data_IF_770071170456
#
_entry.id   IF_770071170456
#
_cell.length_a   1.000
_cell.length_b   1.000
_cell.length_c   1.000
_cell.angle_alpha   90.00
_cell.angle_beta   90.00
_cell.angle_gamma   90.00
#
_symmetry.space_group_name_H-M   'P 1'
#
loop_
_entity.id
_entity.type
_entity.pdbx_description
1 polymer ?
#
# COMPACT_ATOMS: atom_id res chain seq x y z
N UNK A 1 -5.58 -6.61 -0.58
CA UNK A 1 -6.43 -5.44 -0.82
C UNK A 1 -7.99 -5.74 -0.32
N UNK A 2 -8.60 -5.45 0.18
CA UNK A 2 -10.17 -4.83 0.91
C UNK A 2 -10.79 -4.13 0.42
N UNK A 3 -12.06 -4.30 0.59
CA UNK A 3 -13.04 -3.85 0.08
C UNK A 3 -13.95 -3.87 -1.24
N UNK A 4 -13.44 -4.84 -1.90
CA UNK A 4 -14.12 -4.97 -3.47
C UNK A 4 -15.68 -6.07 -2.54
N UNK A 5 -16.82 -5.10 -3.21
CA UNK A 5 -17.96 -5.32 -2.57
C UNK A 5 -18.91 -6.80 -3.14
N UNK A 6 -18.18 -6.96 -4.67
CA UNK A 6 -18.49 -8.09 -5.02
C UNK A 6 -17.55 -9.52 -4.93
N UNK A 7 -18.24 -10.54 -4.35
CA UNK A 7 -16.92 -11.80 -3.43
C UNK A 7 -16.34 -12.00 -5.01
N UNK A 8 -16.69 -12.17 -6.10
CA UNK A 8 -16.57 -12.48 -7.51
C UNK A 8 -15.56 -11.75 -8.30
N UNK A 9 -15.64 -10.56 -7.78
CA UNK A 9 -14.06 -9.66 -8.20
C UNK A 9 -12.99 -10.28 -7.78
N UNK A 10 -12.64 -10.97 -6.20
CA UNK A 10 -11.81 -11.54 -6.47
C UNK A 10 -11.04 -13.17 -6.98
N UNK A 11 -11.87 -13.78 -7.69
CA UNK A 11 -11.61 -14.47 -8.26
C UNK A 11 -11.44 -13.50 -9.82
N UNK A 12 -11.32 -12.79 -10.33
CA UNK A 12 -11.20 -12.05 -11.32
C UNK A 12 -9.14 -11.35 -11.06
N UNK A 13 -8.88 -11.30 -9.98
CA UNK A 13 -7.60 -10.95 -9.88
C UNK A 13 -6.82 -11.02 -10.65
N UNK A 14 -5.76 -10.29 -11.36
CA UNK A 14 -4.56 -10.59 -12.36
C UNK A 14 -3.55 -11.56 -11.98
N UNK A 15 -3.82 -13.08 -11.65
CA UNK A 15 -2.96 -13.60 -10.71
C UNK A 15 -2.20 -14.30 -12.08
N UNK A 16 -0.73 -15.11 -12.02
CA UNK A 16 -0.47 -15.95 -12.53
C UNK A 16 -1.38 -17.03 -11.91
N UNK A 17 -1.40 -17.83 -13.36
CA UNK A 17 -2.78 -19.04 -13.45
C UNK A 17 -4.04 -19.21 -12.20
N UNK A 18 -4.45 -17.68 -12.69
CA UNK A 18 -5.41 -17.38 -12.23
C UNK A 18 -6.73 -17.46 -13.44
N UNK A 19 -8.08 -17.62 -12.90
CA UNK A 19 -9.11 -17.71 -14.00
C UNK A 19 -9.02 -17.08 -15.65
N UNK A 20 -9.65 -18.04 -16.12
CA UNK A 20 -9.92 -17.58 -17.29
C UNK A 20 -10.29 -15.99 -17.62
N UNK A 21 -9.83 -15.36 -18.57
CA UNK A 21 -10.16 -13.63 -18.38
C UNK A 21 -10.06 -13.33 -19.91
N UNK A 22 -10.81 -12.57 -20.45
CA UNK A 22 -10.36 -11.68 -21.91
C UNK A 22 -9.81 -10.53 -21.90
N UNK A 23 -9.15 -10.14 -20.73
CA UNK A 23 -8.39 -8.88 -20.39
C UNK A 23 -7.42 -8.37 -21.17
N UNK A 24 -6.63 -9.13 -20.96
CA UNK A 24 -5.70 -9.56 -22.23
C UNK A 24 -5.84 -10.26 -23.38
N UNK A 25 -6.62 -10.59 -23.83
CA UNK A 25 -7.15 -11.09 -25.09
C UNK A 25 -6.27 -10.32 -26.24
N UNK A 26 -6.60 -9.04 -26.49
CA UNK A 26 -5.97 -8.28 -27.64
C UNK A 26 -3.69 -8.57 -27.17
N UNK A 27 -3.42 -8.61 -26.20
CA UNK A 27 -2.10 -8.76 -26.61
C UNK A 27 -1.94 -9.91 -26.65
N UNK A 28 -2.81 -11.26 -26.24
CA UNK A 28 -2.11 -12.48 -26.77
C UNK A 28 -2.71 -13.46 -27.78
N UNK A 29 -3.99 -12.79 -28.58
CA UNK A 29 -4.76 -13.20 -29.74
C UNK A 29 -3.38 -12.95 -30.61
N UNK A 30 -2.86 -12.01 -31.16
CA UNK A 30 -2.08 -12.22 -32.37
C UNK A 30 -0.93 -13.18 -32.56
N UNK A 31 -0.13 -13.94 -30.96
CA UNK A 31 0.62 -14.84 -30.79
C UNK A 31 -0.39 -15.98 -30.95
N UNK A 32 -1.22 -16.31 -30.55
CA UNK A 32 -2.45 -17.30 -30.79
C UNK A 32 -2.19 -18.22 -32.02
N UNK A 33 -2.71 -16.54 -32.88
CA UNK A 33 -3.26 -16.20 -34.42
C UNK A 33 -2.37 -17.32 -35.30
N UNK A 34 -0.69 -16.65 -34.94
CA UNK A 34 0.67 -16.83 -35.59
C UNK A 34 0.68 -18.53 -35.22
N UNK A 35 0.38 -19.11 -34.28
CA UNK A 35 1.02 -20.85 -33.74
C UNK A 35 0.08 -21.31 -34.39
N UNK A 36 -1.49 -20.83 -34.52
CA UNK A 36 -2.58 -21.36 -34.86
C UNK A 36 -2.52 -21.60 -36.31
N UNK A 37 -2.08 -20.39 -36.94
CA UNK A 37 -1.47 -20.86 -38.27
C UNK A 37 -0.32 -21.98 -38.68
N UNK A 38 0.44 -21.71 -37.92
CA UNK A 38 2.07 -23.15 -37.88
C UNK A 38 1.70 -24.35 -38.03
N UNK A 39 0.36 -24.44 -36.59
CA UNK A 39 -0.44 -25.98 -36.47
C UNK A 39 -1.28 -26.06 -37.53
N UNK A 40 -1.79 -25.69 -38.43
CA UNK A 40 -2.56 -26.24 -39.58
C UNK A 40 -1.57 -26.12 -40.69
N UNK A 41 -0.78 -25.24 -40.69
CA UNK A 41 0.46 -26.26 -41.70
C UNK A 41 0.93 -26.74 -41.45
N UNK A 42 1.56 -27.67 -40.29
CA UNK A 42 1.93 -28.69 -39.83
C UNK A 42 1.30 -29.51 -40.33
N UNK A 43 0.15 -29.60 -40.46
CA UNK A 43 -1.14 -30.68 -40.04
C UNK A 43 -0.74 -31.34 -41.92
N UNK A 44 -0.05 -30.25 -43.00
CA UNK A 44 -0.33 -30.54 -44.20
C UNK A 44 0.93 -31.07 -44.33
N UNK A 45 1.89 -30.81 -43.28
CA UNK A 45 3.21 -30.97 -44.13
C UNK A 45 3.37 -32.17 -42.75
N UNK A 46 2.61 -32.87 -42.28
CA UNK A 46 2.53 -34.46 -41.58
C UNK A 46 2.39 -35.39 -43.11
N UNK A 47 1.16 -34.69 -44.08
CA UNK A 47 1.07 -35.75 -44.87
C UNK A 47 1.75 -35.90 -45.85
N UNK A 48 2.99 -35.29 -46.02
CA UNK A 48 4.32 -35.53 -46.72
C UNK A 48 5.22 -36.78 -46.33
N UNK A 49 5.76 -37.41 -47.17
CA UNK A 49 6.74 -37.76 -46.99
C UNK A 49 8.36 -38.24 -46.17
N UNK A 50 8.75 -39.09 -45.81
CA UNK A 50 10.20 -38.49 -45.13
C UNK A 50 10.18 -37.54 -44.15
N UNK A 51 11.61 -36.78 -44.39
CA UNK A 51 12.04 -35.88 -43.49
C UNK A 51 11.04 -34.74 -43.43
N UNK A 52 10.27 -34.41 -44.34
CA UNK A 52 8.97 -33.46 -44.31
C UNK A 52 7.80 -33.26 -43.09
N UNK A 53 7.74 -34.79 -43.19
CA UNK A 53 6.29 -35.45 -42.81
C UNK A 53 7.24 -35.74 -40.65
N UNK A 54 8.19 -35.76 -40.71
CA UNK A 54 8.75 -35.71 -39.37
C UNK A 54 8.72 -34.43 -39.16
N UNK A 55 9.15 -33.40 -39.79
CA UNK A 55 9.31 -32.29 -39.51
C UNK A 55 8.08 -31.67 -39.32
N UNK A 56 6.81 -31.75 -39.96
CA UNK A 56 5.56 -31.21 -39.93
C UNK A 56 5.18 -31.93 -38.04
N UNK A 57 5.82 -33.12 -37.52
CA UNK A 57 5.01 -33.81 -36.50
C UNK A 57 5.65 -32.57 -35.58
N UNK A 58 6.95 -32.07 -35.74
CA UNK A 58 8.08 -30.90 -34.44
C UNK A 58 7.09 -29.98 -34.39
N UNK A 59 6.46 -29.22 -35.97
CA UNK A 59 6.25 -27.99 -36.04
C UNK A 59 4.80 -28.28 -35.39
N UNK A 60 3.89 -28.82 -35.89
CA UNK A 60 3.04 -29.47 -34.66
C UNK A 60 2.87 -29.39 -33.19
N UNK A 61 3.64 -30.09 -31.92
CA UNK A 61 4.08 -30.03 -30.76
C UNK A 61 4.43 -28.83 -30.61
N UNK A 62 5.54 -28.01 -30.88
CA UNK A 62 5.62 -26.52 -30.41
C UNK A 62 4.93 -25.80 -30.95
N UNK A 63 3.56 -25.99 -32.10
CA UNK A 63 3.11 -24.71 -32.01
C UNK A 63 2.02 -25.02 -30.96
N UNK A 64 1.47 -26.53 -30.58
CA UNK A 64 0.30 -26.31 -29.50
C UNK A 64 1.03 -26.08 -28.47
N UNK A 65 2.57 -26.26 -28.01
CA UNK A 65 3.21 -25.36 -26.69
C UNK A 65 2.99 -24.51 -26.25
N UNK A 66 3.08 -23.56 -27.39
CA UNK A 66 3.53 -22.77 -27.65
C UNK A 66 1.38 -21.61 -27.96
N UNK A 67 0.50 -22.33 -28.78
CA UNK A 67 -0.88 -22.01 -28.64
C UNK A 67 -1.52 -22.06 -27.09
N UNK A 68 -0.91 -22.90 -26.07
CA UNK A 68 -1.05 -23.32 -24.70
C UNK A 68 -0.51 -21.76 -23.89
N UNK A 69 0.76 -21.80 -24.24
CA UNK A 69 1.55 -20.52 -23.47
C UNK A 69 0.68 -18.97 -23.75
N UNK A 70 0.47 -19.15 -25.27
CA UNK A 70 0.05 -17.52 -25.21
C UNK A 70 -1.27 -17.48 -25.81
N UNK A 71 -2.70 -18.34 -25.33
CA UNK A 71 -3.63 -18.70 -25.15
C UNK A 71 -4.69 -17.34 -24.49
N UNK A 72 -5.92 -17.25 -25.37
CA UNK A 72 -6.30 -15.63 -25.45
C UNK A 72 -7.29 -15.17 -23.83
N UNK A 73 -6.89 -16.17 -23.56
CA UNK A 73 -7.72 -16.31 -22.17
C UNK A 73 -7.22 -15.90 -21.01
N UNK A 74 -6.01 -15.84 -20.85
CA UNK A 74 -4.76 -15.60 -19.66
C UNK A 74 -5.56 -14.55 -18.69
N UNK A 75 -5.28 -14.90 -17.44
CA UNK A 75 -5.40 -14.03 -16.42
C UNK A 75 -4.66 -12.89 -16.38
N UNK A 76 -3.31 -13.07 -16.77
CA UNK A 76 -2.21 -12.23 -16.10
C UNK A 76 -1.46 -11.88 -17.68
N UNK A 77 -0.48 -11.32 -18.27
CA UNK A 77 -0.08 -10.84 -19.27
C UNK A 77 1.32 -11.20 -18.88
N UNK A 78 1.90 -11.59 -17.42
CA UNK A 78 3.00 -11.67 -17.03
C UNK A 78 3.39 -13.15 -16.84
N UNK A 79 4.84 -13.60 -16.74
CA UNK A 79 5.11 -14.96 -16.01
C UNK A 79 6.32 -14.58 -15.50
N UNK A 80 6.78 -15.95 -14.84
CA UNK A 80 7.82 -15.92 -14.26
C UNK A 80 9.36 -16.16 -15.07
N UNK A 81 9.52 -16.38 -16.42
CA UNK A 81 10.07 -16.64 -17.24
C UNK A 81 11.04 -15.21 -18.09
N UNK A 82 10.03 -14.18 -17.91
CA UNK A 82 11.07 -13.08 -18.36
C UNK A 82 11.28 -11.74 -17.57
N UNK A 83 11.91 -12.25 -16.36
CA UNK A 83 12.94 -11.88 -15.48
C UNK A 83 12.03 -10.72 -14.90
N UNK A 84 12.65 -10.04 -14.42
CA UNK A 84 12.08 -8.88 -13.36
C UNK A 84 11.70 -7.51 -14.07
N UNK A 85 10.20 -7.69 -14.04
CA UNK A 85 9.31 -6.61 -14.94
C UNK A 85 8.86 -5.44 -13.90
N UNK A 86 9.90 -5.23 -12.56
CA UNK A 86 9.65 -4.13 -12.00
C UNK A 86 8.17 -4.19 -11.26
N UNK A 87 7.27 -3.16 -11.05
CA UNK A 87 5.91 -3.05 -10.53
C UNK A 87 4.92 -3.57 -11.18
N UNK A 88 5.12 -3.57 -12.66
CA UNK A 88 4.36 -3.54 -13.65
C UNK A 88 3.36 -4.77 -13.60
N UNK A 89 3.69 -5.89 -12.98
CA UNK A 89 2.48 -6.66 -12.70
C UNK A 89 1.70 -7.06 -11.24
N UNK A 90 2.64 -5.79 -10.06
CA UNK A 90 1.63 -5.44 -8.93
C UNK A 90 0.68 -4.67 -9.37
N UNK A 91 1.17 -3.04 -10.47
CA UNK A 91 0.49 -2.40 -11.53
C UNK A 91 -1.23 -2.83 -11.55
N UNK A 92 -0.80 -3.97 -12.33
CA UNK A 92 -2.01 -4.72 -12.81
C UNK A 92 -2.79 -5.19 -12.21
N UNK A 93 -2.78 -5.51 -10.56
CA UNK A 93 -3.49 -5.86 -9.78
C UNK A 93 -3.80 -4.60 -9.19
N UNK A 94 -3.07 -3.41 -8.69
CA UNK A 94 -3.54 -2.29 -8.22
C UNK A 94 -4.74 -1.54 -9.25
N UNK A 95 -4.46 -1.65 -10.27
CA UNK A 95 -5.47 -1.28 -11.42
C UNK A 95 -7.07 -1.68 -11.25
N UNK A 96 -6.39 -3.01 -11.88
CA UNK A 96 -7.99 -3.99 -11.39
C UNK A 96 -8.46 -3.68 -9.78
N UNK A 97 -8.29 -3.99 -8.94
CA UNK A 97 -8.81 -3.70 -7.43
C UNK A 97 -9.47 -2.37 -7.26
N UNK A 98 -8.75 -1.69 -7.57
CA UNK A 98 -9.00 -0.34 -7.76
C UNK A 98 -10.36 -0.04 -8.65
N UNK A 99 -10.54 -0.10 -9.82
CA UNK A 99 -11.61 -0.20 -10.56
C UNK A 99 -12.60 -0.80 -10.35
N UNK A 100 -12.63 -1.74 -9.27
CA UNK A 100 -13.83 -2.42 -8.33
C UNK A 100 -14.10 -1.41 -7.16
N UNK A 101 -13.60 -0.58 -6.87
CA UNK A 101 -13.83 0.20 -5.54
C UNK A 101 -13.28 -0.38 -4.44
N UNK A 102 -12.08 -1.50 -5.14
CA UNK A 102 -10.96 -1.93 -3.55
C UNK A 102 -9.95 -1.43 -3.40
N UNK A 103 -9.27 -1.36 -2.45
CA UNK A 103 -8.45 -0.15 -1.57
C UNK A 103 -6.88 -1.42 -1.69
N UNK A 104 -5.86 -1.36 -1.67
CA UNK A 104 -4.54 -1.69 -2.10
C UNK A 104 -3.78 -1.51 -1.18
N UNK A 105 -3.28 -2.26 -0.33
CA UNK A 105 -1.98 -1.61 0.81
C UNK A 105 -0.99 -2.45 0.05
N UNK A 106 0.31 -2.11 0.28
CA UNK A 106 1.77 -2.42 0.05
C UNK A 106 1.75 -3.59 1.44
N UNK A 107 1.79 -4.45 1.58
CA UNK A 107 2.37 -5.21 3.01
C UNK A 107 4.00 -5.02 3.34
N UNK A 108 3.96 -4.45 4.45
CA UNK A 108 5.72 -4.79 4.76
C UNK A 108 7.03 -4.60 4.31
N UNK A 109 6.95 -3.36 3.24
CA UNK A 109 7.95 -3.18 2.21
C UNK A 109 9.35 -3.79 2.49
N UNK A 110 9.84 -3.37 3.91
CA UNK A 110 11.28 -3.43 4.60
C UNK A 110 11.51 -4.68 5.61
N UNK A 111 10.21 -5.49 5.45
CA UNK A 111 10.36 -7.09 5.88
C UNK A 111 12.16 -7.33 6.25
N UNK A 112 12.27 -8.53 7.24
CA UNK A 112 13.24 -9.21 7.37
C UNK A 112 13.09 -10.42 6.72
N UNK A 113 11.95 -10.58 7.14
CA UNK A 113 11.51 -12.14 7.25
C UNK A 113 12.18 -13.19 6.11
N UNK A 114 11.83 -13.04 4.77
CA UNK A 114 12.16 -13.73 3.73
C UNK A 114 13.42 -12.71 2.96
N UNK A 115 14.45 -11.92 3.84
CA UNK A 115 15.30 -11.16 3.07
C UNK A 115 16.43 -12.26 2.68
N UNK A 116 16.98 -12.85 3.89
CA UNK A 116 17.74 -14.12 3.56
C UNK A 116 17.31 -15.38 3.12
N UNK A 117 16.21 -15.39 2.75
CA UNK A 117 15.39 -16.59 1.94
C UNK A 117 15.33 -17.60 2.77
N UNK A 118 13.89 -18.23 2.61
CA UNK A 118 13.60 -19.17 3.20
C UNK A 118 13.31 -20.28 2.15
N UNK A 119 13.76 -21.75 3.32
CA UNK A 119 13.67 -22.65 2.17
C UNK A 119 12.57 -23.30 1.94
N UNK A 120 12.12 -23.74 1.02
CA UNK A 120 10.83 -24.29 0.95
C UNK A 120 11.24 -25.72 -0.29
N UNK A 121 11.17 -26.71 0.41
CA UNK A 121 11.76 -28.14 -0.34
C UNK A 121 13.03 -28.00 -0.78
N UNK A 122 12.95 -28.14 -2.24
CA UNK A 122 14.33 -27.66 -2.99
C UNK A 122 14.38 -26.53 -3.95
N UNK A 123 13.60 -25.47 -3.27
CA UNK A 123 13.85 -24.06 -3.75
C UNK A 123 13.92 -23.15 -2.43
N UNK A 124 14.50 -21.78 -3.25
CA UNK A 124 14.41 -20.98 -2.02
C UNK A 124 13.75 -19.53 -2.08
N UNK A 125 12.65 -18.98 -1.50
CA UNK A 125 12.14 -18.41 -1.57
C UNK A 125 12.57 -17.14 -0.77
N UNK A 126 12.82 -15.54 -1.72
CA UNK A 126 13.51 -14.74 -1.14
C UNK A 126 12.69 -13.30 -1.65
N UNK A 127 12.20 -12.35 -0.71
CA UNK A 127 12.21 -11.05 -0.99
C UNK A 127 13.23 -10.03 -0.42
N UNK A 128 13.18 -9.40 -1.11
CA UNK A 128 14.52 -8.29 -1.31
C UNK A 128 13.23 -7.00 -0.70
N UNK A 129 13.88 -5.78 0.12
CA UNK A 129 13.45 -4.59 0.61
C UNK A 129 12.98 -4.24 -0.99
N UNK A 130 11.39 -3.82 -0.61
CA UNK A 130 10.92 -3.02 -1.90
C UNK A 130 10.34 -1.50 -1.68
N UNK A 131 10.83 -0.91 -0.66
CA UNK A 131 10.45 0.45 -0.38
C UNK A 131 10.25 1.72 -1.15
N UNK A 132 11.17 1.18 -2.58
CA UNK A 132 10.97 1.91 -3.90
C UNK A 132 9.83 1.35 -4.42
N UNK A 133 8.82 0.82 -4.51
CA UNK A 133 7.74 0.12 -5.05
C UNK A 133 6.38 1.20 -4.32
N UNK A 134 6.96 1.82 -3.25
CA UNK A 134 5.75 2.92 -2.73
C UNK A 134 6.04 3.95 -3.91
N UNK A 135 7.17 4.68 -4.85
CA UNK A 135 7.09 5.22 -5.40
C UNK A 135 6.78 5.20 -6.80
N UNK A 136 7.41 3.50 -7.48
CA UNK A 136 7.29 3.16 -8.57
C UNK A 136 6.18 2.70 -8.88
N UNK A 137 5.14 2.14 -8.22
CA UNK A 137 3.60 2.34 -8.19
C UNK A 137 2.94 3.37 -8.48
N UNK A 138 1.59 3.09 -8.45
CA UNK A 138 0.33 4.28 -8.60
C UNK A 138 -1.07 3.93 -8.21
N UNK A 139 -1.97 4.61 -7.83
CA UNK A 139 -3.10 4.09 -7.27
C UNK A 139 -3.59 3.49 -6.53
N UNK A 140 -2.62 3.01 -5.50
CA UNK A 140 -2.68 2.06 -4.31
C UNK A 140 -3.15 2.70 -3.39
N UNK A 141 -3.48 2.29 -2.37
CA UNK A 141 -4.69 3.43 -0.98
C UNK A 141 -3.60 3.78 -0.13
N UNK A 142 -2.46 2.25 0.38
CA UNK A 142 -1.69 2.64 1.17
C UNK A 142 -0.49 1.86 1.80
N UNK A 143 -0.19 1.46 3.07
CA UNK A 143 1.00 0.49 3.35
C UNK A 143 0.91 0.38 4.68
N UNK A 144 2.08 -0.59 4.55
CA UNK A 144 2.07 -1.05 6.18
C UNK A 144 3.28 -0.04 6.80
N UNK A 145 2.74 0.99 7.51
CA UNK A 145 3.44 1.74 7.96
C UNK A 145 3.96 1.93 9.45
N UNK A 146 3.71 1.01 10.03
CA UNK A 146 4.07 -0.13 11.28
C UNK A 146 4.17 -1.83 11.76
N UNK A 147 4.82 -2.51 11.28
CA UNK A 147 5.01 -4.02 11.70
C UNK A 147 5.59 -4.46 12.60
N UNK A 148 6.15 -5.65 12.43
CA UNK A 148 6.74 -6.64 13.22
C UNK A 148 8.60 -6.32 12.94
N UNK A 149 8.92 -5.32 11.90
CA UNK A 149 10.23 -5.04 11.80
C UNK A 149 10.34 -3.49 11.44
N UNK A 150 11.90 -3.15 11.31
CA UNK A 150 12.08 -1.90 11.13
C UNK A 150 11.56 -1.33 9.77
N UNK A 151 11.08 -0.25 9.74
CA UNK A 151 10.06 0.42 8.70
C UNK A 151 11.31 1.95 8.65
N UNK A 152 11.78 1.79 6.97
CA UNK A 152 12.66 3.74 7.34
C UNK A 152 11.49 4.75 5.88
N UNK A 153 10.93 3.95 5.02
CA UNK A 153 10.08 4.43 4.28
C UNK A 153 8.84 4.91 4.94
N UNK A 154 8.38 5.06 6.51
CA UNK A 154 7.62 6.17 7.17
C UNK A 154 8.40 7.17 7.70
N UNK A 155 9.52 7.37 7.85
CA UNK A 155 10.58 8.12 8.65
C UNK A 155 10.08 9.87 7.96
N UNK A 156 10.32 10.54 8.34
CA UNK A 156 10.57 12.41 8.12
C UNK A 156 11.07 12.49 6.51
N UNK A 157 10.57 12.84 5.74
CA UNK A 157 11.27 13.04 4.14
C UNK A 157 11.49 11.83 3.51
N UNK A 158 11.03 10.35 3.59
CA UNK A 158 11.50 9.39 3.24
C UNK A 158 10.19 9.37 2.35
N UNK A 159 10.35 7.75 1.84
CA UNK A 159 9.32 7.24 0.51
C UNK A 159 7.77 7.81 1.03
N UNK A 160 7.05 7.81 1.72
CA UNK A 160 5.90 8.20 2.33
C UNK A 160 5.78 9.60 1.92
N UNK A 161 6.63 10.47 2.64
CA UNK A 161 6.14 11.70 2.38
C UNK A 161 6.68 12.55 0.82
N UNK A 162 7.36 11.72 0.25
CA UNK A 162 7.63 11.89 -1.10
C UNK A 162 6.64 11.30 -1.85
N UNK A 163 6.04 10.61 -1.59
CA UNK A 163 4.37 10.23 -2.82
C UNK A 163 3.23 11.25 -2.41
N UNK A 164 3.62 11.42 -0.84
CA UNK A 164 2.13 12.69 -0.23
C UNK A 164 2.94 13.94 -0.74
N UNK A 165 4.16 14.29 -0.78
CA UNK A 165 4.76 15.52 -2.09
C UNK A 165 4.47 15.42 -2.73
N UNK A 166 4.50 13.90 -3.52
CA UNK A 166 3.51 14.18 -5.54
C UNK A 166 2.06 14.28 -5.30
N UNK A 167 1.55 13.94 -4.41
CA UNK A 167 0.51 13.88 -4.58
C UNK A 167 -0.26 15.60 -4.23
N UNK A 168 0.68 16.40 -3.36
CA UNK A 168 0.49 17.63 -3.41
C UNK A 168 0.89 18.55 -4.27
N UNK A 169 1.88 18.21 -4.85
CA UNK A 169 1.90 18.38 -6.38
C UNK A 169 1.17 18.30 -7.80
N UNK A 170 0.50 17.80 -7.10
CA UNK A 170 -0.21 16.85 -8.43
C UNK A 170 0.30 15.91 -9.38
N UNK A 171 1.13 15.53 -9.25
CA UNK A 171 2.18 14.18 -10.33
C UNK A 171 0.87 12.98 -9.72
N UNK A 172 0.64 12.96 -8.11
CA UNK A 172 -0.28 11.62 -8.14
C UNK A 172 -1.83 12.30 -7.51
N UNK A 173 -2.64 11.27 -8.66
CA UNK A 173 -3.53 11.54 -8.13
C UNK A 173 -4.48 11.17 -7.12
N UNK A 174 -3.87 10.44 -6.17
CA UNK A 174 -4.34 9.95 -4.65
C UNK A 174 -3.60 9.84 -3.97
N UNK A 175 -4.16 10.40 -2.56
CA UNK A 175 -3.44 10.22 -1.22
C UNK A 175 -2.80 8.54 -0.61
N UNK A 176 -2.11 8.60 -0.10
CA UNK A 176 -1.11 7.29 0.60
C UNK A 176 -1.50 7.53 2.12
N UNK A 177 -2.22 6.34 2.64
CA UNK A 177 -2.36 6.55 3.90
C UNK A 177 -1.65 5.21 4.41
N UNK A 178 -0.99 5.31 5.70
CA UNK A 178 -0.19 4.32 6.98
C UNK A 178 -1.13 3.49 7.68
N UNK A 179 -0.97 2.43 7.52
CA UNK A 179 -1.74 1.64 8.19
C UNK A 179 -1.17 0.85 9.00
N UNK A 180 -1.28 0.40 10.41
CA UNK A 180 -0.49 -0.60 11.23
C UNK A 180 -0.92 -2.05 10.72
N UNK A 181 0.24 -3.20 10.40
CA UNK A 181 -0.22 -4.44 10.08
C UNK A 181 0.34 -5.93 11.29
N UNK A 182 -0.16 -6.77 11.44
CA UNK A 182 0.40 -7.48 12.74
C UNK A 182 1.11 -9.07 12.01
N UNK A 183 0.31 -9.05 10.92
CA UNK A 183 0.45 -10.16 10.35
C UNK A 183 0.95 -11.68 10.85
N UNK A 184 -0.50 -11.77 11.73
CA UNK A 184 -0.43 -12.98 12.84
C UNK A 184 -0.87 -14.11 12.20
N UNK A 185 0.27 -15.43 12.75
CA UNK A 185 0.06 -16.52 12.67
C UNK A 185 0.09 -17.25 13.98
N UNK A 186 0.54 -16.77 14.78
CA UNK A 186 0.07 -16.98 15.95
C UNK A 186 0.72 -16.35 17.05
N UNK A 187 0.53 -16.46 18.32
CA UNK A 187 1.09 -15.77 19.53
C UNK A 187 2.49 -16.55 19.75
N UNK A 188 3.40 -15.87 19.26
CA UNK A 188 4.74 -16.65 19.45
C UNK A 188 6.00 -15.16 19.58
N UNK A 189 6.79 -15.52 20.56
CA UNK A 189 7.63 -14.57 20.49
C UNK A 189 7.26 -13.28 21.39
N UNK A 190 6.02 -13.58 22.17
CA UNK A 190 5.76 -12.21 22.71
C UNK A 190 5.31 -11.26 21.76
N UNK A 191 5.05 -11.23 20.80
CA UNK A 191 3.78 -10.55 19.93
C UNK A 191 2.56 -11.05 20.21
N UNK A 192 1.57 -10.41 20.88
CA UNK A 192 -0.22 -10.30 20.97
C UNK A 192 -0.03 -10.21 19.62
N UNK A 193 -1.62 -10.59 19.46
CA UNK A 193 -2.70 -10.25 17.97
C UNK A 193 -3.26 -8.93 17.80
N UNK A 194 -2.84 -8.09 18.99
CA UNK A 194 -2.98 -6.74 19.44
C UNK A 194 -2.06 -5.48 18.93
N UNK A 195 -1.07 -6.10 18.97
CA UNK A 195 0.11 -5.53 19.28
C UNK A 195 0.64 -4.51 18.47
N UNK A 196 0.01 -4.77 17.09
CA UNK A 196 0.05 -3.74 15.87
C UNK A 196 -1.52 -3.50 15.50
N UNK A 197 -1.67 -2.28 15.91
CA UNK A 197 -3.35 -1.52 15.47
C UNK A 197 -3.31 -0.64 14.06
N UNK A 198 -4.49 -0.60 13.67
CA UNK A 198 -4.97 0.49 13.04
C UNK A 198 -6.27 1.07 13.61
N UNK A 199 -6.04 2.02 14.31
CA UNK A 199 -7.78 2.60 14.96
C UNK A 199 -7.92 3.63 14.22
N UNK A 200 -9.45 3.05 14.09
CA UNK A 200 -10.41 4.03 13.04
C UNK A 200 -11.14 4.82 13.77
N UNK A 201 -11.43 5.92 13.41
CA UNK A 201 -12.36 7.40 13.51
C UNK A 201 -13.44 7.22 13.15
N UNK A 202 -14.66 6.60 13.87
CA UNK A 202 -15.80 6.34 12.99
C UNK A 202 -16.49 6.85 14.44
N UNK A 203 -17.99 6.91 13.95
CA UNK A 203 -19.34 7.08 14.65
C UNK A 203 -20.08 5.92 14.93
N UNK A 204 -20.23 5.02 14.03
CA UNK A 204 -20.36 4.16 13.93
C UNK A 204 -19.74 2.68 13.67
N UNK A 205 -19.48 1.73 14.48
CA UNK A 205 -18.80 0.43 14.56
C UNK A 205 -19.12 -0.54 13.48
N UNK A 206 -19.63 -0.14 12.83
CA UNK A 206 -20.23 -0.63 11.02
C UNK A 206 -18.94 -0.67 9.99
N UNK A 207 -19.07 -2.03 9.37
CA UNK A 207 -18.26 -2.61 8.65
C UNK A 207 -18.17 -1.57 7.21
N UNK A 208 -19.34 -0.51 6.61
CA UNK A 208 -19.06 0.14 5.67
C UNK A 208 -18.29 1.67 6.54
N UNK A 209 -19.05 1.69 7.30
CA UNK A 209 -18.14 3.19 8.06
C UNK A 209 -16.22 2.94 8.19
N UNK A 210 -15.97 1.92 9.12
CA UNK A 210 -14.82 1.42 9.17
C UNK A 210 -14.22 1.12 7.31
N UNK A 211 -15.01 0.90 6.39
CA UNK A 211 -13.93 1.19 4.80
C UNK A 211 -14.35 2.23 4.12
N UNK A 212 -14.89 3.14 4.75
CA UNK A 212 -15.29 4.38 4.21
C UNK A 212 -14.36 5.56 5.23
N UNK A 213 -14.04 5.60 6.62
CA UNK A 213 -12.67 5.39 6.89
C UNK A 213 -11.40 5.06 6.67
N UNK A 214 -11.51 3.95 6.21
CA UNK A 214 -10.13 3.16 5.39
C UNK A 214 -9.43 3.77 4.29
N UNK A 215 -10.94 4.26 3.52
CA UNK A 215 -10.92 4.74 2.03
C UNK A 215 -9.98 6.15 2.52
N UNK A 216 -11.17 7.02 3.24
CA UNK A 216 -10.62 8.10 3.93
C UNK A 216 -9.22 8.75 4.23
N UNK A 217 -8.16 8.13 4.89
CA UNK A 217 -7.32 7.88 5.90
C UNK A 217 -8.08 8.67 7.14
N UNK A 218 -9.04 8.64 7.50
CA UNK A 218 -9.46 8.67 9.07
C UNK A 218 -9.31 7.59 10.16
N UNK A 219 -7.69 7.46 10.18
CA UNK A 219 -7.37 6.64 11.39
C UNK A 219 -6.11 7.01 11.29
N UNK A 220 -5.17 6.09 12.29
CA UNK A 220 -3.95 5.99 12.50
C UNK A 220 -3.17 4.68 12.65
N UNK A 221 -2.04 4.80 12.86
CA UNK A 221 -1.34 3.31 13.37
C UNK A 221 -0.71 3.22 14.58
N UNK A 222 -0.59 2.68 15.48
CA UNK A 222 -0.27 2.51 16.28
C UNK A 222 0.51 0.75 16.87
N UNK A 223 1.22 0.97 17.47
CA UNK A 223 1.96 -0.35 18.06
C UNK A 223 2.06 -0.68 19.59
N UNK A 224 1.83 -1.01 20.32
CA UNK A 224 1.66 -1.41 21.69
C UNK A 224 2.74 -1.99 22.21
N UNK A 225 3.32 -1.30 23.76
CA UNK A 225 4.18 -1.65 24.38
C UNK A 225 4.04 -1.45 25.73
N UNK A 226 5.12 -2.51 26.53
CA UNK A 226 4.64 -2.09 27.87
C UNK A 226 3.59 -2.39 28.47
N UNK A 227 2.63 -3.24 27.86
CA UNK A 227 0.82 -3.31 28.03
C UNK A 227 0.10 -2.50 27.99
N UNK A 228 0.23 -1.10 27.61
CA UNK A 228 -0.44 -0.12 26.90
C UNK A 228 -0.34 0.07 25.11
N UNK A 229 -1.30 1.19 25.02
CA UNK A 229 -0.43 1.65 23.89
C UNK A 229 -1.36 3.47 24.06
N UNK A 230 -0.39 4.07 23.10
CA UNK A 230 -0.48 5.58 23.01
C UNK A 230 -1.92 5.94 22.25
N UNK A 231 -2.95 6.48 22.42
CA UNK A 231 -4.44 7.07 21.86
C UNK A 231 -4.11 8.60 21.10
N UNK A 232 -4.36 8.50 20.16
CA UNK A 232 -4.31 9.83 19.69
C UNK A 232 -5.74 10.42 19.39
N UNK A 233 -5.77 11.15 20.94
CA UNK A 233 -7.49 11.52 21.06
C UNK A 233 -8.26 12.63 20.04
N UNK A 234 -6.92 13.80 19.51
CA UNK A 234 -7.08 14.65 19.06
C UNK A 234 -5.74 15.13 18.04
N UNK A 235 -5.85 15.34 16.83
CA UNK A 235 -4.95 15.85 16.12
C UNK A 235 -5.62 16.95 14.92
N UNK A 236 -5.54 17.75 14.72
CA UNK A 236 -6.14 18.71 13.70
C UNK A 236 -5.43 20.38 13.62
N UNK A 237 -5.67 20.70 11.91
CA UNK A 237 -5.21 21.84 12.26
C UNK A 237 -6.15 23.12 11.91
N UNK A 238 -6.08 24.34 12.37
CA UNK A 238 -7.09 25.17 12.62
C UNK A 238 -6.88 26.42 11.80
N UNK A 239 -8.12 27.04 11.13
CA UNK A 239 -7.80 28.13 10.40
C UNK A 239 -8.78 29.14 11.64
N UNK A 240 -8.00 29.49 12.17
CA UNK A 240 -8.89 30.20 13.82
C UNK A 240 -9.46 31.78 13.39
N UNK A 241 -9.02 32.34 12.41
CA UNK A 241 -9.77 33.49 11.96
C UNK A 241 -11.46 33.12 11.76
N UNK A 242 -11.26 31.78 10.53
CA UNK A 242 -12.29 31.09 9.67
C UNK A 242 -13.39 30.20 10.98
N UNK A 243 -12.93 29.68 12.18
CA UNK A 243 -13.54 29.03 13.09
C UNK A 243 -13.20 27.38 12.39
N UNK A 244 -12.58 27.28 11.09
CA UNK A 244 -12.66 25.90 10.48
C UNK A 244 -11.51 25.23 10.70
N UNK A 245 -11.82 23.63 10.77
CA UNK A 245 -10.84 22.96 10.85
C UNK A 245 -10.63 21.94 10.12
N UNK A 246 -9.72 21.17 10.27
CA UNK A 246 -9.46 19.62 9.35
C UNK A 246 -8.68 18.62 10.15
N UNK A 247 -9.40 17.28 9.67
CA UNK A 247 -8.79 15.89 11.17
C UNK A 247 -8.07 15.20 9.79
N UNK A 248 -7.36 13.62 10.29
CA UNK A 248 -6.98 12.95 9.18
C UNK A 248 -7.55 12.67 8.50
N UNK A 249 -6.30 12.53 6.91
CA UNK A 249 -7.86 12.21 5.93
C UNK A 249 -8.46 13.43 5.28
N UNK A 250 -8.33 14.67 5.68
CA UNK A 250 -8.99 16.02 5.31
C UNK A 250 -8.11 17.04 4.54
N UNK A 251 -8.78 17.92 4.18
CA UNK A 251 -7.75 19.13 3.25
C UNK A 251 -9.06 20.45 3.56
N UNK A 252 -8.12 21.22 4.48
CA UNK A 252 -8.70 22.75 4.85
C UNK A 252 -7.68 24.21 3.59
N UNK A 253 -8.59 24.60 3.45
CA UNK A 253 -7.83 26.06 2.47
C UNK A 253 -7.80 27.26 3.35
N UNK A 254 -6.80 27.88 3.58
CA UNK A 254 -7.29 28.37 4.99
C UNK A 254 -5.46 29.85 3.68
N UNK A 255 -6.27 31.00 4.57
CA UNK A 255 -5.00 32.09 4.07
C UNK A 255 -4.12 32.20 5.09
N UNK A 256 -4.76 32.60 6.37
CA UNK A 256 -3.69 32.39 8.01
C UNK A 256 -2.69 31.64 7.76
N UNK A 257 -1.82 31.86 9.07
CA UNK A 257 -1.02 30.74 9.83
C UNK A 257 -2.00 29.81 10.01
N UNK A 258 -1.66 28.39 9.97
CA UNK A 258 -2.61 27.28 11.02
C UNK A 258 -2.32 27.26 12.33
N UNK A 259 -3.03 26.35 13.11
CA UNK A 259 -2.92 26.47 14.28
C UNK A 259 -2.76 24.79 13.85
N UNK A 260 -1.47 23.88 14.66
CA UNK A 260 -1.86 23.19 14.57
C UNK A 260 -1.87 22.44 16.32
N UNK A 261 -3.08 21.71 16.69
CA UNK A 261 -3.46 21.30 17.80
C UNK A 261 -3.46 19.97 17.79
N UNK A 262 -2.96 19.22 19.14
CA UNK A 262 -3.31 17.56 19.43
C UNK A 262 -3.14 17.21 20.82
N UNK A 263 -3.59 16.00 20.59
CA UNK A 263 -3.70 15.57 22.31
C UNK A 263 -3.20 14.23 22.14
N UNK A 264 -2.37 13.60 23.34
CA UNK A 264 -1.81 12.13 23.09
C UNK A 264 -2.57 11.54 24.82
N UNK A 265 -3.12 10.21 24.74
CA UNK A 265 -3.05 9.73 26.04
C UNK A 265 -2.82 8.30 25.88
N UNK A 266 -2.93 7.44 26.87
CA UNK A 266 -2.29 5.87 26.95
C UNK A 266 -3.19 5.64 27.45
N UNK A 267 -3.79 3.93 27.10
CA UNK A 267 -5.01 3.28 27.34
C UNK A 267 -5.33 3.13 28.60
N UNK A 268 -3.89 3.11 29.47
CA UNK A 268 -4.54 2.67 30.75
C UNK A 268 -4.24 3.67 31.75
N UNK A 269 -4.30 4.97 31.13
CA UNK A 269 -4.67 6.80 31.53
C UNK A 269 -3.29 7.13 32.16
N UNK A 270 -2.23 6.36 32.05
CA UNK A 270 -0.85 6.72 32.98
C UNK A 270 0.00 7.99 32.53
N UNK A 271 0.73 7.81 33.16
CA UNK A 271 1.86 8.74 33.35
C UNK A 271 3.41 8.66 32.12
N UNK A 272 3.23 8.57 30.83
CA UNK A 272 4.36 7.81 30.10
C UNK A 272 5.32 8.86 29.07
N UNK A 273 6.64 9.15 29.08
CA UNK A 273 7.15 9.74 28.41
C UNK A 273 7.07 9.55 26.99
N UNK A 274 6.95 10.80 26.53
CA UNK A 274 6.52 10.47 25.12
C UNK A 274 7.18 11.45 24.12
N UNK A 275 8.13 11.18 22.96
CA UNK A 275 8.55 12.04 22.18
C UNK A 275 7.41 12.14 20.90
N UNK A 276 7.37 13.51 20.55
CA UNK A 276 6.43 13.95 19.56
C UNK A 276 7.47 14.46 18.42
N UNK A 277 6.95 13.86 16.78
CA UNK A 277 7.53 14.66 15.66
C UNK A 277 6.36 15.40 14.68
N UNK A 278 6.24 16.55 14.50
CA UNK A 278 5.64 17.08 13.80
C UNK A 278 5.62 17.16 11.95
N UNK A 279 5.69 16.59 11.37
CA UNK A 279 6.19 16.77 10.02
C UNK A 279 5.66 17.37 8.90
N UNK A 280 5.98 18.39 8.26
CA UNK A 280 5.24 19.37 7.39
C UNK A 280 5.72 19.25 5.83
N UNK A 281 4.84 18.83 5.21
CA UNK A 281 5.08 18.76 3.89
C UNK A 281 7.03 17.77 3.53
N UNK A 282 7.52 16.85 4.70
CA UNK A 282 8.21 15.87 4.18
C UNK A 282 9.29 16.64 5.54
N UNK A 283 9.21 17.52 6.49
CA UNK A 283 10.10 18.27 7.24
C UNK A 283 9.97 17.79 8.82
N UNK A 284 10.37 17.64 9.69
CA UNK A 284 9.94 17.82 10.73
C UNK A 284 10.30 19.28 11.44
N UNK A 285 8.84 19.66 11.50
CA UNK A 285 9.05 21.24 11.80
C UNK A 285 8.76 21.49 13.70
N UNK A 286 7.89 20.64 14.10
CA UNK A 286 8.64 20.34 15.47
C UNK A 286 8.34 19.26 16.08
N UNK A 287 10.15 19.35 17.06
CA UNK A 287 10.31 17.83 18.12
C UNK A 287 10.12 18.07 19.41
N UNK A 288 9.36 17.46 20.64
CA UNK A 288 9.50 17.63 21.59
C UNK A 288 9.23 16.72 22.68
N UNK A 289 9.68 16.35 23.71
CA UNK A 289 9.19 15.57 24.87
C UNK A 289 7.71 15.77 26.04
N UNK A 290 7.76 15.43 25.74
CA UNK A 290 6.32 15.26 27.33
C UNK A 290 6.05 14.13 28.00
N UNK A 291 5.29 13.51 28.20
CA UNK A 291 4.04 12.67 28.90
C UNK A 291 2.81 12.69 29.25
N UNK A 292 2.18 11.44 28.73
CA UNK A 292 0.66 11.45 28.57
C UNK A 292 0.05 11.44 29.64
N UNK A 293 -1.18 12.06 29.93
CA UNK A 293 -1.80 12.76 28.82
C UNK A 293 -1.30 14.24 28.34
N UNK A 294 -0.85 14.32 26.63
CA UNK A 294 0.00 15.61 26.30
C UNK A 294 -1.37 16.33 25.77
N UNK A 295 -0.96 17.32 25.82
CA UNK A 295 -1.77 18.41 25.18
C UNK A 295 -0.46 19.63 24.74
N UNK A 296 -0.86 19.94 23.09
CA UNK A 296 0.29 21.39 22.40
C UNK A 296 -0.80 21.51 21.91
N UNK A 297 -0.59 22.67 21.37
CA UNK A 297 -1.02 23.36 20.33
C UNK A 297 0.07 24.71 19.79
N UNK A 298 0.25 25.14 18.59
CA UNK A 298 1.40 25.49 17.82
C UNK A 298 1.24 26.26 16.93
N UNK A 299 1.48 27.71 16.78
CA UNK A 299 1.15 28.11 15.23
C UNK A 299 2.30 28.04 14.73
N UNK A 300 1.87 27.81 13.25
CA UNK A 300 2.82 27.57 11.87
C UNK A 300 2.75 28.86 11.45
N UNK A 301 4.13 29.63 11.70
CA UNK A 301 4.24 31.72 11.28
C UNK A 301 4.56 31.08 9.88
N UNK A 302 5.28 30.04 9.30
CA UNK A 302 6.40 29.88 8.21
C UNK A 302 5.15 29.79 7.06
N UNK A 303 6.17 30.80 6.10
CA UNK A 303 5.22 31.14 5.09
C UNK A 303 5.31 29.65 3.57
N UNK A 304 4.25 29.44 3.33
CA UNK A 304 4.33 28.82 2.19
C UNK A 304 3.22 29.02 1.38
N UNK A 305 3.32 28.39 -0.46
CA UNK A 305 2.31 28.46 -0.89
C UNK A 305 2.00 27.22 -2.16
N UNK A 306 0.55 27.16 -2.08
CA UNK A 306 0.30 25.67 -2.65
C UNK A 306 -0.14 24.78 -1.85
N UNK A 307 -0.08 23.28 -1.97
CA UNK A 307 -0.72 22.04 -0.82
C UNK A 307 0.52 21.60 -0.49
N UNK A 308 0.35 22.00 0.65
CA UNK A 308 1.35 20.82 2.13
C UNK A 308 0.57 19.75 3.15
N UNK A 309 0.58 19.08 3.52
CA UNK A 309 0.47 18.31 4.52
C UNK A 309 1.16 18.00 5.98
N UNK A 310 0.63 18.04 7.09
CA UNK A 310 0.88 17.90 8.17
C UNK A 310 0.78 16.36 8.69
N UNK A 311 1.41 15.71 9.07
CA UNK A 311 1.53 14.22 10.22
C UNK A 311 2.54 14.11 11.18
N UNK A 312 2.13 13.55 12.24
CA UNK A 312 2.33 13.53 13.63
C UNK A 312 3.26 11.68 13.93
N UNK A 313 4.16 12.06 14.44
CA UNK A 313 4.90 10.70 14.71
C UNK A 313 4.83 11.26 16.49
N UNK A 314 4.71 9.58 17.20
CA UNK A 314 4.82 9.89 18.27
C UNK A 314 5.28 8.59 19.57
N UNK A 315 5.89 8.39 20.24
CA UNK A 315 6.89 7.52 20.47
C UNK A 315 7.63 7.52 21.60
N UNK A 316 7.98 6.45 22.05
CA UNK A 316 9.07 5.97 22.94
C UNK A 316 9.64 4.79 23.45
N UNK A 317 11.03 4.59 23.81
CA UNK A 317 10.98 2.96 24.44
C UNK A 317 10.21 2.75 24.97
N UNK A 318 9.40 2.65 26.14
CA UNK A 318 8.46 2.75 26.56
C UNK A 318 6.73 2.45 25.95
N UNK A 319 6.42 3.58 25.75
CA UNK A 319 5.02 3.96 24.76
C UNK A 319 4.75 3.47 23.86
N UNK A 320 5.57 2.56 22.72
CA UNK A 320 5.92 1.95 22.35
C UNK A 320 5.71 3.32 20.47
N UNK A 321 4.94 3.07 19.25
CA UNK A 321 5.14 4.35 18.31
C UNK A 321 3.25 4.66 18.05
N UNK A 322 2.93 5.52 17.50
CA UNK A 322 2.15 5.77 17.08
C UNK A 322 2.49 7.07 15.67
N UNK A 323 1.70 6.50 14.33
CA UNK A 323 1.59 7.69 13.46
C UNK A 323 0.02 8.19 12.66
N UNK A 324 0.29 9.23 12.68
CA UNK A 324 -0.92 9.60 12.26
C UNK A 324 -0.97 9.92 10.72
N UNK A 325 -2.02 9.67 9.78
CA UNK A 325 -2.51 10.05 8.83
C UNK A 325 -2.42 11.26 8.65
N UNK A 326 -1.67 11.81 6.80
CA UNK A 326 -1.88 13.29 7.02
C UNK A 326 -3.41 14.11 7.03
N UNK A 327 -3.19 15.55 7.14
CA UNK A 327 -4.08 16.72 7.15
C UNK A 327 -2.87 17.48 6.23
N UNK A 328 -4.25 17.32 4.88
CA UNK A 328 -3.86 18.46 3.82
C UNK A 328 -4.12 19.72 4.08
N UNK A 329 -3.08 20.66 3.72
CA UNK A 329 -3.16 22.40 3.65
C UNK A 329 -2.96 23.21 2.57
N UNK A 330 -3.83 23.42 2.06
CA UNK A 330 -3.56 24.63 0.78
C UNK A 330 -4.08 25.79 1.48
N UNK A 331 -2.22 26.90 0.38
CA UNK A 331 -2.22 28.11 0.96
C UNK A 331 -2.67 28.92 -0.55
N UNK A 332 -3.17 30.26 -0.43
CA UNK A 332 -2.92 30.76 -1.73
C UNK A 332 -1.75 31.57 -1.28
#
# INVERSE_FOLDING_TARGET
IVGMSNPDDYYGLPLLHGQLSTRYARDHLPRFLIFSAAFFLSIYLISQKGKIGIGGVLIAILSLAMMVNHHPFQSSRFDPYHGDQGEAPYQDVIDYARSRGGMVFWAHPESNYSKNGVQMGPVKMMTDHYPDSLIDSENYTGFSAIYGDTITAAKAGMHWDRVLSEYCSGIRAHRVWGIAGTDYHAEENGVDLDTYQTVFLVENRESKDVLKALERGQFYAVRKAGGFRLVLDQFQIKDVPKGHKAVMGEEIRMDSSPVVEGRLSATDGGHHPVAVLIIRGGKPVWSFDGQTPLNFQFVDSEPWTGKTFYRLDAGGKAAGQLLSNPIFVVRK
#
